data_IF_394090443007
#
_entry.id   IF_394090443007
#
_cell.length_a   1.000
_cell.length_b   1.000
_cell.length_c   1.000
_cell.angle_alpha   90.00
_cell.angle_beta   90.00
_cell.angle_gamma   90.00
#
_symmetry.space_group_name_H-M   'P 1'
#
loop_
_entity.id
_entity.type
_entity.pdbx_description
1 polymer ?
#
# COMPACT_ATOMS: atom_id res chain seq x y z
N UNK A 1 0.84 -9.51 -37.16
CA UNK A 1 0.55 -8.66 -36.25
C UNK A 1 0.91 -7.68 -35.62
N UNK A 2 1.11 -6.61 -36.31
CA UNK A 2 2.01 -5.62 -35.98
C UNK A 2 1.83 -4.52 -35.57
N UNK A 3 0.38 -3.83 -35.61
CA UNK A 3 -0.17 -2.55 -35.52
C UNK A 3 -0.93 -2.50 -33.89
N UNK A 4 -1.39 -3.63 -33.41
CA UNK A 4 -1.87 -3.02 -31.96
C UNK A 4 -1.12 -4.13 -30.83
N UNK A 5 -0.29 -4.17 -30.99
CA UNK A 5 0.60 -4.38 -29.53
C UNK A 5 1.56 -2.91 -28.77
N UNK A 6 1.77 -1.83 -29.70
CA UNK A 6 2.29 -0.29 -29.44
C UNK A 6 1.02 0.37 -28.80
N UNK A 7 -0.42 0.49 -29.22
CA UNK A 7 -1.38 0.80 -28.90
C UNK A 7 -2.13 0.26 -27.47
N UNK A 8 -1.94 -1.02 -27.35
CA UNK A 8 -2.57 -1.39 -25.93
C UNK A 8 -1.37 -1.14 -24.92
N UNK A 9 -0.31 -0.87 -25.45
CA UNK A 9 0.56 -0.93 -24.28
C UNK A 9 0.88 0.58 -23.13
N UNK A 10 0.73 1.48 -24.27
CA UNK A 10 -0.04 2.98 -23.55
C UNK A 10 -1.13 3.62 -22.56
N UNK A 11 -2.21 2.73 -22.91
CA UNK A 11 -3.22 2.58 -21.90
C UNK A 11 -3.14 1.76 -20.75
N UNK A 12 -2.29 0.85 -20.79
CA UNK A 12 -2.32 -0.02 -19.47
C UNK A 12 -1.07 0.06 -18.56
N UNK A 13 0.15 1.12 -19.30
CA UNK A 13 1.13 1.80 -18.49
C UNK A 13 0.49 2.86 -18.00
N UNK A 14 -0.17 3.29 -18.20
CA UNK A 14 -1.18 4.70 -18.11
C UNK A 14 -2.15 4.37 -16.81
N UNK A 15 -2.73 2.99 -16.46
CA UNK A 15 -3.40 2.42 -15.97
C UNK A 15 -2.83 2.16 -14.82
N UNK A 16 -1.60 1.76 -14.91
CA UNK A 16 -0.51 0.91 -13.83
C UNK A 16 -0.38 2.22 -13.25
N UNK A 17 0.84 3.22 -13.95
CA UNK A 17 0.79 4.58 -13.30
C UNK A 17 -0.10 5.45 -12.10
N UNK A 18 -1.18 5.46 -13.18
CA UNK A 18 -2.61 5.80 -12.45
C UNK A 18 -2.66 4.90 -11.11
N UNK A 19 -2.96 3.64 -11.23
CA UNK A 19 -3.21 2.78 -9.83
C UNK A 19 -2.35 2.62 -8.75
N UNK A 20 -0.89 3.14 -8.93
CA UNK A 20 0.48 3.11 -8.08
C UNK A 20 0.35 4.70 -7.70
N UNK A 21 -0.14 5.48 -8.18
CA UNK A 21 -0.23 7.03 -7.55
C UNK A 21 -1.66 7.21 -6.70
N UNK A 22 -1.95 6.72 -6.88
CA UNK A 22 -3.88 6.16 -6.36
C UNK A 22 -3.26 5.80 -4.96
N UNK A 23 -2.66 4.32 -5.04
CA UNK A 23 -1.54 3.70 -3.41
C UNK A 23 -0.80 4.51 -3.03
N UNK A 24 -0.13 5.15 -3.38
CA UNK A 24 1.17 6.07 -2.85
C UNK A 24 -0.23 7.48 -2.04
N UNK A 25 -1.09 7.85 -2.90
CA UNK A 25 -1.90 9.19 -2.44
C UNK A 25 -2.45 8.83 -1.29
N UNK A 26 -3.08 7.21 -1.26
CA UNK A 26 -3.95 6.76 0.38
C UNK A 26 -3.24 6.51 1.42
N UNK A 27 -1.99 6.00 0.97
CA UNK A 27 -1.15 5.70 2.17
C UNK A 27 -0.53 7.01 2.61
N UNK A 28 -0.79 7.94 1.99
CA UNK A 28 0.71 9.65 2.20
C UNK A 28 -0.76 10.25 2.87
N UNK A 29 -2.17 10.10 3.03
CA UNK A 29 -3.29 10.73 3.23
C UNK A 29 -3.59 10.08 4.76
N UNK A 30 -3.39 8.95 4.77
CA UNK A 30 -3.47 8.13 6.22
C UNK A 30 -2.19 8.23 6.87
N UNK A 31 -1.31 8.37 6.75
CA UNK A 31 -0.02 8.87 7.61
C UNK A 31 -0.28 10.45 7.79
N UNK A 32 -0.51 11.63 7.05
CA UNK A 32 -1.06 12.78 7.28
C UNK A 32 -2.38 13.05 8.23
N UNK A 33 -3.55 12.26 8.59
CA UNK A 33 -4.54 11.75 8.95
C UNK A 33 -4.07 11.49 10.31
N UNK A 34 -3.28 10.21 10.49
CA UNK A 34 -2.84 9.70 11.54
C UNK A 34 -1.60 10.78 12.60
N UNK A 35 -0.68 11.85 11.95
CA UNK A 35 -0.16 12.57 12.52
C UNK A 35 -0.36 13.61 13.51
N UNK A 36 -1.90 13.86 12.42
CA UNK A 36 -2.81 15.09 13.10
C UNK A 36 -3.52 14.71 14.72
N UNK A 37 -3.79 13.24 14.78
CA UNK A 37 -4.50 12.64 15.60
C UNK A 37 -3.24 12.50 16.61
N UNK A 38 -2.31 11.84 16.68
CA UNK A 38 -1.29 11.62 17.15
C UNK A 38 -0.59 13.18 18.64
N UNK A 39 -0.72 14.28 17.73
CA UNK A 39 -0.69 15.84 18.38
C UNK A 39 -1.94 15.46 20.00
N UNK A 40 -2.86 15.15 19.41
CA UNK A 40 -3.51 15.04 20.88
C UNK A 40 -3.99 13.74 22.58
N UNK A 41 -2.30 13.81 21.65
CA UNK A 41 -2.09 12.95 22.86
C UNK A 41 -1.67 11.29 23.54
N UNK A 42 -2.50 10.81 22.54
CA UNK A 42 -2.20 9.31 22.35
C UNK A 42 -0.94 8.10 21.63
N UNK A 43 0.36 9.31 22.38
CA UNK A 43 1.52 8.87 21.83
C UNK A 43 2.09 7.63 21.30
N UNK A 44 1.41 6.61 22.71
CA UNK A 44 2.60 5.27 22.33
C UNK A 44 1.76 4.32 21.35
N UNK A 45 0.57 4.67 20.52
CA UNK A 45 0.36 3.97 19.55
C UNK A 45 0.50 4.46 18.42
N UNK A 46 0.69 5.89 18.69
CA UNK A 46 0.58 6.23 16.72
C UNK A 46 2.38 5.83 16.22
N UNK A 47 3.50 5.54 17.28
CA UNK A 47 4.74 4.89 17.22
C UNK A 47 4.73 3.57 16.02
N UNK A 48 3.96 2.83 16.44
CA UNK A 48 3.73 1.95 15.83
C UNK A 48 3.00 1.74 15.09
N UNK A 49 2.44 2.78 14.50
CA UNK A 49 1.60 2.69 13.01
C UNK A 49 2.32 3.28 12.02
N UNK A 50 3.03 4.48 12.84
CA UNK A 50 4.23 5.14 12.04
C UNK A 50 5.20 4.01 10.89
N UNK A 51 5.58 3.07 12.10
CA UNK A 51 6.59 2.41 11.32
C UNK A 51 5.79 1.34 10.52
N UNK A 52 4.81 0.94 10.62
CA UNK A 52 3.88 -0.22 9.88
C UNK A 52 3.84 0.98 8.55
N UNK A 53 3.09 1.75 8.37
CA UNK A 53 3.00 2.61 7.33
C UNK A 53 4.55 3.20 6.53
N UNK A 54 5.50 2.93 7.39
CA UNK A 54 6.64 3.35 6.36
C UNK A 54 7.28 2.26 5.53
N UNK A 55 6.88 1.25 6.49
CA UNK A 55 7.49 -0.19 5.98
C UNK A 55 6.10 0.06 4.79
N UNK A 56 5.20 -0.14 4.83
CA UNK A 56 4.22 0.14 3.41
C UNK A 56 4.57 1.14 2.42
N UNK A 57 4.97 2.20 3.06
CA UNK A 57 5.47 3.14 1.48
C UNK A 57 6.73 2.39 0.89
N UNK A 58 7.61 2.08 1.86
CA UNK A 58 8.85 1.36 1.15
C UNK A 58 8.59 -0.02 -0.09
N UNK A 59 7.65 -0.85 0.58
CA UNK A 59 7.51 -1.44 -0.68
C UNK A 59 6.36 -1.52 -1.44
N UNK A 60 5.34 -0.09 -1.52
CA UNK A 60 4.94 0.43 -2.53
C UNK A 60 5.64 0.91 -3.93
N UNK A 61 6.86 1.78 -3.42
CA UNK A 61 7.70 1.89 -4.02
C UNK A 61 9.24 1.16 -4.59
N UNK A 62 9.11 0.19 -3.76
CA UNK A 62 10.04 -0.83 -4.37
C UNK A 62 8.85 -2.03 -5.75
N UNK A 63 7.60 -2.17 -5.42
CA UNK A 63 6.68 -2.70 -6.46
C UNK A 63 6.32 -1.55 -7.63
N UNK A 64 6.72 -0.67 -7.48
CA UNK A 64 6.85 0.45 -8.62
C UNK A 64 8.05 0.56 -9.38
N UNK A 65 9.12 0.53 -8.51
CA UNK A 65 10.11 0.63 -9.39
C UNK A 65 10.57 -0.69 -10.73
N UNK A 66 9.74 -2.10 -9.80
CA UNK A 66 10.36 -3.27 -10.78
C UNK A 66 8.78 -3.70 -11.82
N UNK A 67 8.18 -2.55 -11.29
CA UNK A 67 7.00 -2.52 -12.23
C UNK A 67 7.40 -1.61 -13.67
N UNK A 68 7.64 -0.52 -13.23
CA UNK A 68 8.12 0.58 -14.63
C UNK A 68 10.01 -0.04 -15.18
N UNK A 69 10.08 -0.41 -13.77
CA UNK A 69 11.47 -1.64 -14.86
C UNK A 69 11.37 -2.19 -15.93
N UNK A 70 10.14 -2.82 -15.36
CA UNK A 70 9.54 -4.36 -16.72
C UNK A 70 9.01 -3.26 -17.97
N UNK A 71 7.89 -2.87 -17.84
CA UNK A 71 7.56 -1.55 -18.93
C UNK A 71 8.63 -1.03 -19.70
N UNK A 72 9.75 -0.39 -19.09
CA UNK A 72 11.07 0.11 -20.26
C UNK A 72 11.57 -1.41 -20.81
N UNK A 73 11.71 -2.43 -20.03
CA UNK A 73 12.33 -3.47 -20.85
C UNK A 73 11.51 -3.96 -21.84
N UNK A 74 9.85 -3.86 -21.57
CA UNK A 74 9.27 -4.66 -22.71
C UNK A 74 9.39 -3.78 -23.72
N UNK A 75 9.26 -2.53 -23.58
CA UNK A 75 9.50 -1.31 -24.71
C UNK A 75 10.52 -1.42 -25.46
N UNK A 76 11.70 -1.67 -24.58
CA UNK A 76 13.27 -1.63 -25.31
C UNK A 76 12.82 -3.13 -26.48
N UNK A 77 13.00 -4.50 -25.63
CA UNK A 77 11.91 -5.70 -26.37
C UNK A 77 11.49 -5.39 -27.82
N UNK A 78 10.10 -4.51 -28.01
CA UNK A 78 9.34 -4.54 -28.65
C UNK A 78 10.19 -3.76 -30.14
N UNK A 79 11.16 -2.93 -29.64
CA UNK A 79 11.91 -1.72 -30.23
C UNK A 79 12.94 -2.74 -30.89
N UNK A 80 13.43 -3.22 -29.94
CA UNK A 80 14.67 -4.32 -30.84
C UNK A 80 13.89 -5.73 -32.05
N UNK A 81 12.66 -6.01 -31.46
CA UNK A 81 12.23 -6.56 -32.23
C UNK A 81 11.61 -6.22 -33.61
N UNK A 82 11.41 -5.14 -33.51
CA UNK A 82 11.23 -4.27 -34.61
C UNK A 82 12.61 -4.23 -35.66
N UNK A 83 13.59 -3.94 -34.86
CA UNK A 83 15.04 -3.62 -35.70
C UNK A 83 15.39 -4.91 -35.81
N UNK A 84 14.39 -6.12 -35.77
CA UNK A 84 14.78 -7.77 -36.34
C UNK A 84 16.08 -8.12 -35.35
N UNK A 85 16.55 -7.47 -34.55
CA UNK A 85 17.15 -8.11 -33.62
C UNK A 85 16.83 -8.70 -32.74
N UNK A 86 16.16 -10.03 -33.39
CA UNK A 86 15.43 -11.10 -32.13
C UNK A 86 15.77 -11.76 -31.23
N UNK A 87 17.60 -12.23 -31.23
CA UNK A 87 17.94 -12.34 -29.75
C UNK A 87 17.66 -11.69 -28.84
N UNK A 88 18.08 -10.71 -28.69
CA UNK A 88 18.28 -9.54 -27.84
C UNK A 88 16.90 -8.84 -27.63
N UNK A 89 15.76 -8.99 -28.83
CA UNK A 89 14.50 -8.91 -28.12
C UNK A 89 13.95 -10.03 -27.30
N UNK A 90 14.04 -11.33 -27.61
CA UNK A 90 13.87 -12.16 -26.82
C UNK A 90 13.99 -11.80 -25.03
N UNK A 91 15.60 -12.02 -25.68
CA UNK A 91 16.09 -11.73 -23.69
C UNK A 91 15.68 -10.55 -22.98
N UNK A 92 15.73 -10.01 -23.62
CA UNK A 92 14.62 -8.61 -22.77
C UNK A 92 13.40 -8.80 -22.59
N UNK A 93 12.91 -9.34 -23.27
CA UNK A 93 11.40 -9.58 -23.10
C UNK A 93 11.18 -10.46 -21.75
N UNK A 94 12.28 -11.53 -21.64
CA UNK A 94 11.98 -12.28 -20.80
C UNK A 94 12.73 -11.58 -19.40
N UNK A 95 13.58 -11.05 -19.39
CA UNK A 95 13.76 -10.07 -18.27
C UNK A 95 12.65 -8.92 -17.79
N UNK A 96 12.06 -8.44 -18.96
CA UNK A 96 10.73 -7.81 -18.29
C UNK A 96 9.80 -8.56 -17.90
N UNK A 97 9.50 -9.81 -17.65
CA UNK A 97 8.40 -10.74 -17.12
C UNK A 97 8.82 -10.66 -16.53
N UNK A 98 10.56 -11.51 -15.70
CA UNK A 98 10.98 -11.27 -14.60
C UNK A 98 11.17 -10.48 -13.75
N UNK A 99 10.97 -9.29 -14.42
CA UNK A 99 11.12 -7.87 -13.31
C UNK A 99 9.61 -7.57 -13.08
N UNK A 100 8.12 -7.65 -13.71
CA UNK A 100 7.33 -7.80 -13.82
C UNK A 100 6.77 -8.62 -12.73
N UNK A 101 7.22 -10.07 -12.24
CA UNK A 101 7.07 -11.11 -11.49
C UNK A 101 7.12 -10.65 -10.29
N UNK A 102 8.50 -10.31 -10.08
CA UNK A 102 8.92 -9.63 -8.68
C UNK A 102 8.07 -8.79 -8.31
N UNK A 103 7.84 -7.21 -9.00
CA UNK A 103 7.08 -6.42 -8.60
C UNK A 103 5.17 -7.16 -8.30
N UNK A 104 5.09 -7.97 -8.90
CA UNK A 104 3.99 -8.40 -8.45
C UNK A 104 3.94 -9.19 -6.82
N UNK A 105 5.07 -9.82 -6.55
CA UNK A 105 5.19 -10.34 -5.50
C UNK A 105 5.20 -9.57 -4.08
N UNK A 106 5.88 -8.87 -4.44
CA UNK A 106 5.90 -7.53 -3.69
C UNK A 106 4.37 -6.79 -3.50
N UNK A 107 3.70 -6.54 -4.73
CA UNK A 107 2.29 -6.14 -4.43
C UNK A 107 1.61 -7.12 -3.65
N UNK A 108 1.62 -8.53 -3.38
CA UNK A 108 0.82 -9.57 -2.77
C UNK A 108 1.35 -9.16 -1.72
N UNK A 109 2.29 -9.19 -0.93
CA UNK A 109 3.13 -9.08 0.26
C UNK A 109 2.50 -7.69 1.02
N UNK A 110 2.91 -6.61 0.16
CA UNK A 110 2.16 -5.20 0.41
C UNK A 110 0.95 -5.33 0.98
N UNK A 111 -0.02 -5.46 0.40
CA UNK A 111 -1.45 -5.86 0.51
C UNK A 111 -1.50 -6.69 1.78
N UNK A 112 -0.58 -8.08 1.86
CA UNK A 112 -0.96 -8.62 3.38
C UNK A 112 -1.00 -7.72 4.30
N UNK A 113 0.52 -6.85 4.44
CA UNK A 113 1.10 -6.25 5.36
C UNK A 113 -0.11 -4.99 5.45
N UNK A 114 -0.95 -4.55 4.81
CA UNK A 114 -1.93 -3.47 4.48
C UNK A 114 -2.94 -3.68 5.48
N UNK A 115 -3.54 -4.78 5.17
CA UNK A 115 -4.63 -5.59 5.61
C UNK A 115 -4.44 -6.10 7.17
N UNK A 116 -3.47 -6.69 7.09
CA UNK A 116 -3.01 -6.71 9.18
C UNK A 116 -3.05 -5.45 9.58
N UNK A 117 -2.24 -4.71 9.49
CA UNK A 117 -2.27 -3.20 10.14
C UNK A 117 -3.40 -2.22 10.10
N UNK A 118 -4.53 -2.77 9.31
CA UNK A 118 -5.99 -1.89 9.43
C UNK A 118 -6.39 -3.00 10.52
N UNK A 119 -6.49 -4.72 10.41
CA UNK A 119 -7.09 -5.29 11.57
C UNK A 119 -6.51 -5.23 13.01
N UNK A 120 -5.20 -5.00 12.99
CA UNK A 120 -4.74 -4.48 14.44
C UNK A 120 -4.77 -2.98 14.83
N UNK A 121 -4.98 -2.16 13.70
CA UNK A 121 -5.98 -0.38 14.36
C UNK A 121 -7.29 -0.68 14.69
N UNK A 122 -7.97 -1.60 14.00
CA UNK A 122 -9.92 -1.84 14.21
C UNK A 122 -9.86 -2.23 15.58
N UNK A 123 -9.06 -3.14 16.03
CA UNK A 123 -8.88 -4.28 17.04
C UNK A 123 -8.89 -2.99 18.42
N UNK A 124 -7.84 -1.99 17.70
CA UNK A 124 -7.52 -1.12 18.99
C UNK A 124 -8.69 -0.21 18.97
N UNK A 125 -9.25 0.22 18.20
CA UNK A 125 -10.32 1.25 18.34
C UNK A 125 -11.55 0.10 19.49
N UNK A 126 -11.85 -0.91 19.16
CA UNK A 126 -12.68 -1.60 19.68
C UNK A 126 -12.61 -2.12 21.25
N UNK A 127 -11.15 -2.32 21.35
CA UNK A 127 -10.62 -2.22 22.92
C UNK A 127 -11.11 -1.08 23.35
N UNK A 128 -10.62 0.26 23.13
CA UNK A 128 -10.73 1.41 23.90
C UNK A 128 -12.20 1.98 23.97
N UNK A 129 -12.85 1.62 23.02
CA UNK A 129 -14.03 1.86 22.83
C UNK A 129 -15.08 1.01 23.92
N UNK A 130 -14.70 -0.23 23.89
CA UNK A 130 -15.02 -1.21 25.05
C UNK A 130 -14.69 -1.31 26.71
N UNK A 131 -13.36 -0.04 26.80
CA UNK A 131 -12.82 0.09 28.16
C UNK A 131 -13.26 1.31 28.56
N UNK A 132 -13.51 2.23 28.01
CA UNK A 132 -14.50 3.61 28.51
C UNK A 132 -15.56 3.52 28.47
N UNK A 133 -16.48 2.34 27.63
CA UNK A 133 -17.54 2.19 28.35
C UNK A 133 -18.17 1.23 29.60
N UNK A 134 -16.78 0.58 30.04
CA UNK A 134 -17.19 -0.13 31.49
C UNK A 134 -16.23 1.19 32.38
N UNK A 135 -15.33 1.76 31.99
CA UNK A 135 -15.11 3.08 33.35
C UNK A 135 -16.33 3.70 33.70
N UNK A 136 -17.02 4.45 32.49
CA UNK A 136 -18.10 5.56 32.43
C UNK A 136 -19.39 4.78 33.41
N UNK A 137 -19.55 3.20 33.36
CA UNK A 137 -20.46 2.34 34.21
C UNK A 137 -20.10 1.92 35.09
N UNK A 138 -18.84 2.51 35.69
CA UNK A 138 -18.38 2.03 36.69
C UNK A 138 -18.59 3.26 38.03
N UNK A 139 -17.98 4.21 36.99
CA UNK A 139 -18.48 6.31 37.64
C UNK A 139 -20.14 6.17 38.12
N UNK A 140 -21.06 6.07 37.16
CA UNK A 140 -22.54 5.79 37.10
C UNK A 140 -22.56 4.60 38.33
N UNK A 141 -22.26 3.52 38.48
CA UNK A 141 -22.84 3.33 39.72
C UNK A 141 -22.22 3.09 41.32
N UNK A 142 -20.77 3.87 41.16
CA UNK A 142 -19.89 4.68 42.59
C UNK A 142 -21.09 5.72 42.67
N UNK A 143 -21.61 6.52 41.87
CA UNK A 143 -22.16 7.86 41.98
C UNK A 143 -23.64 7.63 42.89
N UNK A 144 -24.43 6.79 42.31
CA UNK A 144 -26.30 6.00 42.60
C UNK A 144 -25.84 5.70 44.01
N UNK A 145 -24.42 4.72 44.67
CA UNK A 145 -24.32 4.89 46.14
C UNK A 145 -23.69 5.27 46.73
N UNK A 146 -23.17 6.56 46.32
CA UNK A 146 -22.76 7.83 47.12
C UNK A 146 -24.44 8.18 47.27
N UNK A 147 -25.49 8.47 46.40
CA UNK A 147 -26.66 9.44 46.68
C UNK A 147 -27.18 8.12 47.06
N UNK A 148 -27.51 7.17 47.45
CA UNK A 148 -28.26 6.66 48.73
C UNK A 148 -27.95 6.52 49.84
N UNK A 149 -27.01 6.87 50.45
CA UNK A 149 -26.05 7.20 51.95
C UNK A 149 -26.21 8.56 52.32
#
# INVERSE_FOLDING_TARGET
MAITTPALLFPAISLLLLAYTNRFLTTGQLIRGLSANARDGMVPKASKQIKSLKKRVSLIRQMQIYGVLSLILCTLSMFLLFLELNFLGEILFGLSLIAMTISLFIALFEISISVNAINYELEGIKRFSKSHKKEKRKEEHEQEEELEL
#
